data_IF_461039172687
#
_entry.id   IF_461039172687
#
_cell.length_a   1.000
_cell.length_b   1.000
_cell.length_c   1.000
_cell.angle_alpha   90.00
_cell.angle_beta   90.00
_cell.angle_gamma   90.00
#
_symmetry.space_group_name_H-M   'P 1'
#
loop_
_entity.id
_entity.type
_entity.pdbx_description
1 polymer ?
#
# COMPACT_ATOMS: atom_id res chain seq x y z
N UNK A 1 -13.54 -1.14 9.25
CA UNK A 1 -13.39 0.70 9.32
C UNK A 1 -15.17 1.08 8.90
N UNK A 2 -15.80 0.58 8.53
CA UNK A 2 -17.35 1.23 7.98
C UNK A 2 -18.09 0.92 9.39
N UNK A 3 -17.23 1.07 10.32
CA UNK A 3 -18.30 0.87 11.35
C UNK A 3 -17.32 2.03 12.67
N UNK A 4 -16.45 2.53 12.11
CA UNK A 4 -15.71 3.43 12.91
C UNK A 4 -16.07 4.88 12.41
N UNK A 5 -17.02 5.00 11.23
CA UNK A 5 -17.64 6.08 10.70
C UNK A 5 -18.44 7.20 11.85
N UNK A 6 -17.21 8.50 12.09
CA UNK A 6 -18.00 9.16 13.17
C UNK A 6 -17.55 8.66 14.62
N UNK A 7 -16.48 7.82 14.85
CA UNK A 7 -15.94 8.15 15.86
C UNK A 7 -14.41 8.36 15.57
N UNK A 8 -13.85 9.11 16.85
CA UNK A 8 -12.43 9.00 16.75
C UNK A 8 -11.32 8.54 18.41
N UNK A 9 -11.06 8.45 17.93
CA UNK A 9 -9.94 7.37 19.21
C UNK A 9 -8.42 8.27 19.18
N UNK A 10 -7.85 8.36 20.41
CA UNK A 10 -6.68 8.90 20.52
C UNK A 10 -5.71 8.11 20.17
N UNK A 11 -5.39 6.61 19.90
CA UNK A 11 -4.73 5.49 19.46
C UNK A 11 -5.41 4.74 18.81
N UNK A 12 -4.96 4.53 17.20
CA UNK A 12 -6.03 3.66 15.85
C UNK A 12 -4.56 3.11 15.31
N UNK A 13 -5.17 1.21 15.28
CA UNK A 13 -4.61 0.75 14.97
C UNK A 13 -5.49 -0.27 13.50
N UNK A 14 -4.28 0.30 12.28
CA UNK A 14 -5.25 -0.08 11.28
C UNK A 14 -3.95 -1.50 11.02
N UNK A 15 -5.19 -2.79 11.06
CA UNK A 15 -4.28 -4.04 11.22
C UNK A 15 -4.41 -4.73 9.91
N UNK A 16 -3.79 -5.58 8.84
CA UNK A 16 -3.80 -6.41 7.66
C UNK A 16 -3.77 -5.40 7.22
N UNK A 17 -2.59 -4.31 6.77
CA UNK A 17 -2.05 -3.56 5.97
C UNK A 17 -1.49 -4.20 4.73
N UNK A 18 -2.40 -5.21 3.88
CA UNK A 18 -1.44 -5.99 2.87
C UNK A 18 -2.16 -6.33 1.57
N UNK A 19 -1.79 -5.97 0.55
CA UNK A 19 -2.38 -6.57 -0.76
C UNK A 19 -3.54 -7.78 -0.89
N UNK A 20 -4.61 -7.76 -0.85
CA UNK A 20 -5.66 -8.95 -1.26
C UNK A 20 -6.26 -8.76 -0.22
N UNK A 21 -5.80 -7.87 0.99
CA UNK A 21 -6.68 -8.14 2.37
C UNK A 21 -7.30 -6.63 2.85
N UNK A 22 -6.37 -5.76 2.57
CA UNK A 22 -6.42 -4.50 2.06
C UNK A 22 -5.53 -3.74 1.49
N UNK A 23 -6.00 -2.90 0.04
CA UNK A 23 -7.29 -3.39 -0.74
C UNK A 23 -8.07 -4.72 -0.60
N UNK A 24 -8.90 -5.09 -0.73
CA UNK A 24 -9.57 -6.16 -0.78
C UNK A 24 -9.23 -6.82 -2.22
N UNK A 25 -9.18 -8.24 -2.13
CA UNK A 25 -8.29 -9.06 -4.06
C UNK A 25 -9.70 -8.27 -4.94
N UNK A 26 -11.09 -8.89 -4.40
CA UNK A 26 -12.05 -8.05 -5.26
C UNK A 26 -11.77 -6.46 -5.95
N UNK A 27 -11.29 -5.39 -4.98
CA UNK A 27 -11.00 -4.15 -5.36
C UNK A 27 -9.78 -4.14 -6.49
N UNK A 28 -8.98 -5.26 -6.93
CA UNK A 28 -7.74 -4.77 -7.24
C UNK A 28 -8.17 -5.16 -8.98
N UNK A 29 -8.85 -5.26 -9.40
CA UNK A 29 -9.93 -6.07 -10.77
C UNK A 29 -10.49 -4.33 -11.33
N UNK A 30 -11.39 -3.98 -10.59
CA UNK A 30 -11.71 -2.73 -10.59
C UNK A 30 -11.67 -1.16 -10.29
N UNK A 31 -11.53 -0.35 -10.98
CA UNK A 31 -10.69 0.96 -10.22
C UNK A 31 -12.02 1.42 -9.33
N UNK A 32 -13.44 1.44 -9.55
CA UNK A 32 -14.30 2.27 -8.73
C UNK A 32 -13.95 1.24 -7.18
N UNK A 33 -13.88 0.10 -6.97
CA UNK A 33 -13.64 -0.48 -5.87
C UNK A 33 -12.70 -0.22 -5.38
N UNK A 34 -11.52 0.05 -6.25
CA UNK A 34 -10.57 0.14 -5.42
C UNK A 34 -10.51 1.80 -4.77
N UNK A 35 -10.98 2.79 -5.60
CA UNK A 35 -11.25 3.99 -5.03
C UNK A 35 -12.15 4.18 -3.72
N UNK A 36 -12.90 3.19 -3.84
CA UNK A 36 -13.97 3.19 -2.58
C UNK A 36 -13.48 2.70 -1.35
N UNK A 37 -11.99 1.40 -1.55
CA UNK A 37 -11.23 1.13 -0.60
C UNK A 37 -10.40 2.01 -0.06
N UNK A 38 -9.82 2.73 -1.17
CA UNK A 38 -8.70 4.40 -0.52
C UNK A 38 -9.86 4.94 0.25
N UNK A 39 -10.98 5.57 0.04
CA UNK A 39 -11.39 5.99 0.96
C UNK A 39 -11.85 5.62 2.07
N UNK A 40 -11.95 4.35 2.57
CA UNK A 40 -12.22 3.36 3.70
C UNK A 40 -10.95 3.85 4.45
N UNK A 41 -9.79 3.60 3.49
CA UNK A 41 -8.17 3.68 4.22
C UNK A 41 -8.45 5.44 4.74
N UNK A 42 -8.45 6.31 3.95
CA UNK A 42 -8.62 7.58 4.14
C UNK A 42 -9.43 7.67 5.62
N UNK A 43 -10.87 7.33 5.41
CA UNK A 43 -11.71 7.37 6.74
C UNK A 43 -10.98 6.58 7.91
N UNK A 44 -10.31 5.57 7.51
CA UNK A 44 -9.54 5.20 9.17
C UNK A 44 -8.38 5.51 9.56
N UNK A 45 -7.61 6.36 8.63
CA UNK A 45 -6.71 6.89 8.83
C UNK A 45 -6.94 8.48 9.54
N UNK A 46 -7.99 8.74 9.39
CA UNK A 46 -8.40 9.94 10.09
C UNK A 46 -9.46 10.10 11.30
N UNK A 47 -9.38 8.70 11.55
CA UNK A 47 -10.15 8.69 12.99
C UNK A 47 -8.96 8.56 14.31
N UNK A 48 -7.94 8.58 14.11
CA UNK A 48 -6.59 8.96 14.62
C UNK A 48 -6.59 9.75 14.99
N UNK A 49 -6.46 10.41 16.69
CA UNK A 49 -6.10 12.20 16.88
C UNK A 49 -4.73 11.93 17.01
N UNK A 50 -4.00 11.21 18.09
CA UNK A 50 -2.86 11.31 18.40
C UNK A 50 -1.72 10.38 17.39
N UNK A 51 -2.07 9.11 17.83
CA UNK A 51 -1.14 7.95 17.38
C UNK A 51 -1.76 6.80 16.01
N UNK A 52 -1.47 6.84 15.11
CA UNK A 52 -1.98 5.75 14.15
C UNK A 52 -0.97 4.90 14.22
N UNK A 53 -0.74 3.47 14.26
CA UNK A 53 -0.32 2.29 13.67
C UNK A 53 -0.97 1.79 12.68
N UNK A 54 0.20 1.09 11.31
CA UNK A 54 -0.30 0.47 10.43
C UNK A 54 0.45 -0.61 10.40
N UNK A 55 -0.32 -1.62 10.56
CA UNK A 55 0.27 -3.38 10.39
C UNK A 55 -0.06 -4.05 9.70
N UNK A 56 1.06 -4.58 8.97
CA UNK A 56 1.14 -6.26 7.88
C UNK A 56 2.14 -7.44 8.56
N UNK A 57 1.64 -8.29 8.32
CA UNK A 57 1.91 -9.97 8.31
C UNK A 57 2.58 -10.03 7.02
N UNK A 58 4.04 -10.83 7.44
CA UNK A 58 5.00 -11.48 6.16
C UNK A 58 4.20 -12.34 5.86
N UNK A 59 3.29 -13.29 6.80
CA UNK A 59 2.90 -14.30 6.56
C UNK A 59 1.53 -14.78 7.27
N UNK A 60 0.52 -14.60 6.79
CA UNK A 60 -0.71 -15.03 7.58
C UNK A 60 -1.65 -16.50 7.68
N UNK A 61 -2.40 -17.01 8.21
CA UNK A 61 -3.05 -17.84 7.87
C UNK A 61 -4.60 -17.49 7.24
N UNK A 62 -5.11 -17.71 6.30
CA UNK A 62 -6.27 -16.47 6.40
C UNK A 62 -7.22 -17.82 5.58
N UNK A 63 -8.24 -17.94 5.94
CA UNK A 63 -9.42 -19.20 5.12
C UNK A 63 -8.66 -20.74 5.59
N UNK A 64 -7.75 -20.64 5.90
CA UNK A 64 -7.26 -22.39 6.21
C UNK A 64 -6.13 -22.06 5.33
N UNK A 65 -5.70 -21.24 4.08
CA UNK A 65 -4.71 -21.20 3.58
C UNK A 65 -3.67 -20.07 4.12
N UNK A 66 -2.27 -20.45 3.31
CA UNK A 66 -1.65 -19.51 3.78
C UNK A 66 -1.08 -18.45 3.21
N UNK A 67 -0.82 -17.05 3.01
CA UNK A 67 -0.87 -16.25 2.65
C UNK A 67 0.47 -15.45 2.55
N UNK A 68 1.34 -14.91 1.73
CA UNK A 68 1.96 -14.17 1.91
C UNK A 68 2.36 -13.32 1.14
N UNK A 69 1.55 -12.39 1.59
CA UNK A 69 0.72 -11.14 0.62
C UNK A 69 1.74 -9.64 0.85
N UNK A 70 2.24 -9.17 -0.27
CA UNK A 70 3.01 -7.94 0.06
C UNK A 70 1.93 -6.83 0.87
N UNK A 71 3.33 -5.83 1.47
CA UNK A 71 2.34 -4.89 2.21
C UNK A 71 1.71 -3.96 1.15
N UNK A 72 0.33 -3.46 1.99
CA UNK A 72 -0.96 -2.70 1.10
C UNK A 72 -0.54 -1.36 0.24
N UNK A 73 -0.68 -1.00 -0.75
CA UNK A 73 -0.19 0.07 -1.66
C UNK A 73 -0.72 1.84 -0.58
N UNK A 74 -1.58 1.28 0.04
CA UNK A 74 -2.24 2.42 0.87
C UNK A 74 -0.90 2.62 2.08
N UNK A 75 -0.10 2.20 2.48
CA UNK A 75 1.01 2.66 2.99
C UNK A 75 2.11 2.67 2.35
N UNK A 76 2.34 2.29 1.16
CA UNK A 76 3.51 3.17 0.37
C UNK A 76 3.11 4.92 -0.08
N UNK A 77 1.86 4.85 -0.08
CA UNK A 77 1.35 6.09 -0.92
C UNK A 77 1.60 7.05 0.00
N UNK A 78 1.46 6.44 1.81
CA UNK A 78 2.18 7.42 2.81
C UNK A 78 3.61 8.25 2.25
N UNK A 79 3.82 9.53 2.28
CA UNK A 79 5.06 9.90 2.76
C UNK A 79 5.81 9.46 3.66
N UNK A 80 7.05 8.78 3.10
CA UNK A 80 7.94 8.27 4.02
C UNK A 80 8.84 9.17 5.47
N UNK A 81 8.85 10.67 4.99
CA UNK A 81 9.01 11.34 5.98
C UNK A 81 7.89 11.68 7.24
N UNK A 82 6.92 10.58 6.79
CA UNK A 82 6.02 10.87 8.18
C UNK A 82 5.88 9.94 9.00
N UNK A 83 6.76 8.68 8.87
CA UNK A 83 6.60 7.10 9.16
C UNK A 83 8.08 7.23 10.11
N UNK A 84 7.55 6.48 11.26
CA UNK A 84 8.23 6.06 12.26
C UNK A 84 8.01 4.40 11.64
N UNK A 85 9.09 4.12 11.05
CA UNK A 85 9.60 2.67 10.41
C UNK A 85 10.31 2.22 11.39
N UNK A 86 9.95 1.32 12.10
CA UNK A 86 10.49 0.16 12.86
C UNK A 86 11.10 -1.04 12.06
N UNK A 87 10.69 -0.87 10.92
CA UNK A 87 11.15 -1.72 9.53
C UNK A 87 12.02 -1.00 9.04
N UNK A 88 13.29 -2.24 9.23
CA UNK A 88 13.72 -2.42 7.45
C UNK A 88 13.42 -2.37 6.54
N UNK A 89 12.42 -1.90 6.12
CA UNK A 89 11.78 -2.13 4.56
C UNK A 89 12.19 -2.18 3.57
N UNK A 90 13.03 -2.99 3.54
CA UNK A 90 13.84 -3.13 1.96
C UNK A 90 13.00 -3.67 0.91
N UNK A 91 12.93 -2.12 0.43
CA UNK A 91 12.10 -2.00 -1.44
C UNK A 91 12.55 -3.43 -1.55
N UNK A 92 11.17 -4.07 -2.24
CA UNK A 92 11.84 -4.99 -3.47
C UNK A 92 12.76 -4.79 -4.22
N UNK A 93 14.19 -5.21 -4.71
CA UNK A 93 14.55 -4.65 -5.33
C UNK A 93 14.19 -5.19 -6.77
N UNK A 94 13.96 -3.95 -7.43
CA UNK A 94 12.95 -3.95 -8.90
C UNK A 94 14.00 -5.39 -9.33
N UNK A 95 13.16 -6.40 -9.44
CA UNK A 95 13.72 -7.48 -10.43
C UNK A 95 13.50 -6.88 -12.34
N UNK A 96 14.37 -6.40 -12.79
CA UNK A 96 14.24 -5.98 -13.85
C UNK A 96 12.99 -6.15 -14.94
N UNK A 97 12.51 -4.95 -15.12
CA UNK A 97 11.68 -4.96 -15.97
C UNK A 97 11.55 -2.91 -16.05
N UNK A 98 12.79 -2.96 -17.07
CA UNK A 98 12.79 -1.38 -17.00
C UNK A 98 11.78 -0.69 -18.35
N UNK A 99 11.25 0.26 -18.28
CA UNK A 99 10.68 1.40 -19.17
C UNK A 99 9.59 2.30 -18.95
N UNK A 100 9.07 1.95 -18.15
CA UNK A 100 7.64 2.91 -17.52
C UNK A 100 8.04 3.70 -16.19
N UNK A 101 7.36 5.07 -15.81
CA UNK A 101 7.61 5.29 -14.77
C UNK A 101 7.08 7.05 -14.60
N UNK A 102 7.21 7.36 -13.49
CA UNK A 102 6.81 8.66 -13.29
C UNK A 102 8.16 9.70 -13.20
N UNK A 103 8.46 10.58 -13.76
CA UNK A 103 9.15 11.44 -13.35
C UNK A 103 9.21 12.46 -11.87
N UNK A 104 10.50 12.87 -11.78
CA UNK A 104 10.38 13.76 -10.39
C UNK A 104 9.77 14.78 -10.45
N UNK A 105 8.66 15.52 -11.36
CA UNK A 105 7.44 16.35 -11.40
C UNK A 105 6.29 15.62 -11.55
N UNK A 106 6.49 14.23 -11.60
CA UNK A 106 5.15 13.31 -11.18
C UNK A 106 3.90 13.44 -12.64
N UNK A 107 4.77 13.59 -13.50
CA UNK A 107 4.22 12.95 -14.91
C UNK A 107 4.50 11.78 -15.50
N UNK A 108 4.10 10.99 -15.78
CA UNK A 108 4.01 9.80 -16.54
C UNK A 108 4.82 9.70 -17.73
N UNK A 109 6.23 8.95 -17.92
CA UNK A 109 7.15 9.21 -19.16
C UNK A 109 7.62 8.08 -19.27
N UNK A 110 7.96 7.23 -20.44
CA UNK A 110 8.76 6.45 -21.30
C UNK A 110 10.33 7.34 -21.42
N UNK A 111 11.30 6.31 -20.73
CA UNK A 111 12.55 6.70 -21.15
C UNK A 111 13.39 6.15 -21.99
N UNK A 112 14.00 6.19 -23.05
CA UNK A 112 14.70 5.48 -23.90
C UNK A 112 16.04 5.44 -23.39
N UNK A 113 16.31 4.32 -23.05
CA UNK A 113 17.51 4.24 -22.13
C UNK A 113 18.20 2.95 -23.04
N UNK A 114 20.01 3.68 -23.59
CA UNK A 114 20.37 3.43 -24.88
C UNK A 114 20.99 1.83 -24.60
N UNK A 115 21.37 0.82 -25.71
CA UNK A 115 22.21 0.27 -26.38
C UNK A 115 23.11 -1.04 -25.57
N UNK A 116 22.32 -1.82 -25.65
CA UNK A 116 23.30 -3.48 -26.25
C UNK A 116 22.53 -4.42 -26.49
N UNK A 117 22.12 -4.35 -28.12
CA UNK A 117 21.83 -5.95 -28.54
C UNK A 117 22.66 -6.37 -28.68
N UNK A 118 23.13 -7.85 -28.59
CA UNK A 118 23.60 -8.96 -29.40
C UNK A 118 22.40 -9.75 -30.04
N UNK A 119 22.31 -9.66 -31.22
CA UNK A 119 21.10 -9.55 -32.51
C UNK A 119 20.20 -9.02 -32.59
#
# INVERSE_FOLDING_TARGET
>A
LHAAKGLEFKNVFMVGMEEGLFPHSRALMEPEQMEEERRLAYVGMTRAMDKLYLTYARRRLYFGSRSNNPVSRFVTDVPESLMEANMGIRKPKRRGVENWGFDVEGNWKWSPGGDNLPF
#
